data_IF_887058509143
#
_entry.id   IF_887058509143
#
_cell.length_a   1.000
_cell.length_b   1.000
_cell.length_c   1.000
_cell.angle_alpha   90.00
_cell.angle_beta   90.00
_cell.angle_gamma   90.00
#
_symmetry.space_group_name_H-M   'P 1'
#
loop_
_entity.id
_entity.type
_entity.pdbx_description
1 polymer ?
#
# COMPACT_ATOMS: atom_id res chain seq x y z
N UNK A 1 -12.89 5.27 8.15
CA UNK A 1 -11.82 6.07 8.03
C UNK A 1 -12.33 6.91 9.41
N UNK A 2 -13.63 7.46 9.79
CA UNK A 2 -13.83 7.95 11.21
C UNK A 2 -13.99 6.88 12.19
N UNK A 3 -14.39 5.83 11.84
CA UNK A 3 -14.21 4.67 13.11
C UNK A 3 -12.72 4.59 13.89
N UNK A 4 -11.82 4.06 12.07
CA UNK A 4 -10.40 3.73 12.75
C UNK A 4 -9.77 4.92 13.46
N UNK A 5 -9.99 6.42 13.30
CA UNK A 5 -9.92 7.37 13.86
C UNK A 5 -9.99 7.11 15.43
N UNK A 6 -11.33 6.92 15.47
CA UNK A 6 -11.93 6.98 16.75
C UNK A 6 -11.41 5.93 17.58
N UNK A 7 -11.39 4.40 17.09
CA UNK A 7 -10.10 3.46 17.43
C UNK A 7 -9.37 3.51 18.44
N UNK A 8 -8.38 4.84 17.37
CA UNK A 8 -7.11 5.61 17.47
C UNK A 8 -6.98 6.39 18.59
N UNK A 9 -7.54 6.81 18.74
CA UNK A 9 -7.93 8.23 19.98
C UNK A 9 -8.21 7.49 21.31
N UNK A 10 -9.12 6.50 21.15
CA UNK A 10 -9.07 5.55 22.48
C UNK A 10 -7.99 4.50 22.79
N UNK A 11 -7.56 3.75 21.90
CA UNK A 11 -6.35 3.19 22.22
C UNK A 11 -5.16 3.75 22.47
N UNK A 12 -5.16 4.58 21.90
CA UNK A 12 -3.35 5.52 22.10
C UNK A 12 -3.56 6.80 23.00
N UNK A 13 -4.41 6.70 23.89
CA UNK A 13 -4.75 7.72 25.17
C UNK A 13 -5.07 9.22 24.63
N UNK A 14 -6.10 9.11 23.67
CA UNK A 14 -6.47 10.93 23.34
C UNK A 14 -5.62 11.21 22.55
N UNK A 15 -4.77 10.60 21.68
CA UNK A 15 -3.73 10.90 20.78
C UNK A 15 -4.07 11.07 19.37
N UNK A 16 -4.43 12.07 18.53
CA UNK A 16 -4.05 12.34 17.18
C UNK A 16 -3.05 11.76 16.36
N UNK A 17 -3.43 10.99 15.49
CA UNK A 17 -2.52 10.83 14.35
C UNK A 17 -1.42 11.94 13.73
N UNK A 18 -0.75 12.29 13.71
CA UNK A 18 0.26 13.23 12.57
C UNK A 18 0.54 12.74 11.79
N UNK A 19 0.58 11.24 11.29
CA UNK A 19 0.42 11.09 9.91
C UNK A 19 -0.30 9.68 9.75
N UNK A 20 -1.23 9.48 8.78
CA UNK A 20 -1.77 8.38 7.83
C UNK A 20 -1.38 7.87 6.74
N UNK A 21 -0.94 6.69 6.33
CA UNK A 21 -0.56 6.00 5.24
C UNK A 21 -1.52 4.84 5.04
N UNK A 22 -1.99 5.05 3.80
CA UNK A 22 -3.17 4.28 3.17
C UNK A 22 -2.89 3.23 2.12
N UNK A 23 -2.68 2.08 2.29
CA UNK A 23 -2.36 1.11 1.54
C UNK A 23 -3.76 0.81 0.54
N UNK A 24 -4.04 0.79 -0.71
CA UNK A 24 -5.22 0.35 -1.48
C UNK A 24 -4.41 -0.38 -2.30
N UNK A 25 -5.22 -2.21 -2.00
CA UNK A 25 -5.37 -2.82 -3.70
C UNK A 25 -6.83 -3.17 -4.64
N UNK A 26 -6.65 -3.46 -5.64
CA UNK A 26 -7.68 -3.44 -6.60
C UNK A 26 -8.18 -2.63 -7.09
N UNK A 27 -6.77 -1.60 -7.59
CA UNK A 27 -7.90 0.09 -8.56
C UNK A 27 -6.48 -0.20 -9.41
N UNK A 28 -7.52 0.18 -10.90
CA UNK A 28 -6.50 0.18 -12.40
C UNK A 28 -6.12 1.64 -12.59
N UNK A 29 -4.69 1.61 -13.05
CA UNK A 29 -4.29 3.20 -13.34
C UNK A 29 -5.29 4.40 -13.69
N UNK A 30 -6.35 3.99 -14.61
CA UNK A 30 -7.02 4.76 -15.04
C UNK A 30 -7.74 5.05 -13.88
N UNK A 31 -8.19 4.58 -12.65
CA UNK A 31 -8.53 4.68 -11.74
C UNK A 31 -8.17 6.06 -10.50
N UNK A 32 -7.03 5.75 -10.82
CA UNK A 32 -5.46 6.44 -9.93
C UNK A 32 -6.14 7.78 -9.68
N UNK A 33 -6.49 8.95 -10.66
CA UNK A 33 -6.93 10.05 -9.91
C UNK A 33 -8.26 10.24 -9.53
N UNK A 34 -9.01 9.29 -9.69
CA UNK A 34 -10.61 9.53 -9.13
C UNK A 34 -10.32 8.83 -7.68
N UNK A 35 -9.57 8.18 -6.75
CA UNK A 35 -9.36 7.36 -5.95
C UNK A 35 -8.89 8.50 -5.38
N UNK A 36 -7.44 9.32 -5.79
CA UNK A 36 -6.87 10.34 -5.48
C UNK A 36 -7.46 11.66 -4.77
N UNK A 37 -8.98 12.01 -5.57
CA UNK A 37 -9.89 13.14 -5.33
C UNK A 37 -10.33 12.56 -3.94
N UNK A 38 -11.33 11.12 -4.48
CA UNK A 38 -11.88 10.96 -3.14
C UNK A 38 -11.36 10.77 -1.94
N UNK A 39 -10.17 10.66 -1.91
CA UNK A 39 -9.76 10.39 -0.71
C UNK A 39 -9.18 11.87 0.11
N UNK A 40 -8.52 12.79 -0.98
CA UNK A 40 -8.27 14.08 -0.94
C UNK A 40 -9.61 14.59 -0.38
N UNK A 41 -10.90 14.57 -0.71
CA UNK A 41 -12.03 15.27 0.16
C UNK A 41 -12.22 14.41 1.13
N UNK A 42 -12.09 13.36 1.56
CA UNK A 42 -12.41 12.26 2.89
C UNK A 42 -11.19 13.51 3.92
N UNK A 43 -9.98 13.29 3.52
CA UNK A 43 -9.09 13.97 4.12
C UNK A 43 -9.21 15.31 4.90
N UNK A 44 -9.73 16.14 3.68
CA UNK A 44 -10.34 17.70 4.10
C UNK A 44 -11.09 17.73 4.97
N UNK A 45 -12.32 17.13 5.01
CA UNK A 45 -13.54 16.99 6.15
C UNK A 45 -13.12 16.52 7.37
N UNK A 46 -11.73 15.78 7.44
CA UNK A 46 -11.27 14.98 8.53
C UNK A 46 -10.04 15.89 9.56
N UNK A 47 -9.62 16.80 8.05
CA UNK A 47 -8.16 17.72 8.88
C UNK A 47 -9.20 18.90 9.51
N UNK A 48 -9.85 19.06 10.11
CA UNK A 48 -10.46 20.35 10.22
C UNK A 48 -9.85 21.55 11.36
N UNK A 49 -8.75 20.63 12.36
CA UNK A 49 -7.70 21.32 13.47
C UNK A 49 -6.38 21.09 13.59
N UNK A 50 -5.70 20.10 12.33
CA UNK A 50 -4.36 19.98 12.57
C UNK A 50 -3.36 19.36 11.05
N UNK A 51 -2.53 19.70 11.07
CA UNK A 51 -1.21 19.36 10.11
C UNK A 51 -1.32 17.82 9.79
N UNK A 52 -2.59 17.44 9.52
CA UNK A 52 -2.16 15.71 9.21
C UNK A 52 -1.62 15.21 7.85
N UNK A 53 -0.64 15.03 7.97
CA UNK A 53 0.53 14.14 7.03
C UNK A 53 -0.52 13.12 6.08
N UNK A 54 -0.30 12.82 4.84
CA UNK A 54 -1.40 11.54 4.22
C UNK A 54 -0.66 11.26 3.05
N UNK A 55 -0.27 9.85 3.26
CA UNK A 55 0.35 9.17 2.37
C UNK A 55 -0.62 7.98 1.52
N UNK A 56 -0.70 8.04 0.22
CA UNK A 56 -1.57 7.01 -0.42
C UNK A 56 -0.65 6.33 -1.00
N UNK A 57 -0.66 4.65 -1.39
CA UNK A 57 0.13 4.06 -2.03
C UNK A 57 -0.76 2.94 -2.63
N UNK A 58 -1.21 2.90 -3.61
CA UNK A 58 -2.12 1.76 -4.37
C UNK A 58 -1.02 0.47 -4.79
N UNK A 59 -1.73 -0.52 -4.43
CA UNK A 59 -0.89 -1.89 -4.35
C UNK A 59 -1.55 -2.38 -5.66
N UNK A 60 -0.77 -3.35 -6.05
CA UNK A 60 -1.08 -3.96 -7.40
C UNK A 60 -0.30 -5.59 -7.83
N UNK A 61 -0.98 -6.40 -7.49
CA UNK A 61 -0.22 -8.16 -8.00
C UNK A 61 0.21 -8.38 -9.40
N UNK A 62 1.16 -8.47 -9.48
CA UNK A 62 1.52 -8.59 -11.05
C UNK A 62 1.72 -10.14 -10.87
N UNK A 63 1.66 -11.12 -12.01
CA UNK A 63 2.34 -12.18 -12.17
C UNK A 63 3.06 -12.06 -13.06
N UNK A 64 4.55 -12.66 -12.67
CA UNK A 64 5.36 -12.87 -14.29
C UNK A 64 6.32 -14.25 -14.17
N UNK A 65 6.04 -14.90 -15.43
CA UNK A 65 6.45 -16.06 -15.30
C UNK A 65 8.29 -15.88 -14.95
N UNK A 66 8.26 -17.07 -14.40
CA UNK A 66 9.93 -17.15 -13.93
C UNK A 66 10.87 -17.28 -14.69
N UNK A 67 10.74 -17.24 -16.17
CA UNK A 67 12.14 -17.84 -17.11
C UNK A 67 12.75 -16.22 -17.12
N UNK A 68 12.90 -15.28 -16.60
CA UNK A 68 13.37 -13.76 -16.80
C UNK A 68 14.21 -13.39 -15.38
N UNK A 69 13.94 -14.20 -14.60
CA UNK A 69 13.95 -13.60 -13.24
C UNK A 69 15.35 -13.89 -12.12
N UNK A 70 16.21 -14.84 -12.75
CA UNK A 70 17.58 -14.96 -11.87
C UNK A 70 18.02 -13.63 -10.81
N UNK A 71 17.81 -12.09 -11.91
CA UNK A 71 18.42 -11.55 -11.10
C UNK A 71 17.68 -10.36 -10.39
N UNK A 72 16.53 -10.49 -10.60
CA UNK A 72 15.26 -9.50 -10.22
C UNK A 72 15.25 -9.51 -8.45
N UNK A 73 15.74 -10.63 -7.79
CA UNK A 73 15.16 -10.50 -6.55
C UNK A 73 15.69 -9.50 -5.52
N UNK A 74 16.38 -8.38 -6.10
CA UNK A 74 16.58 -7.27 -5.81
C UNK A 74 16.51 -5.97 -6.26
N UNK A 75 15.82 -6.06 -7.17
CA UNK A 75 16.06 -4.69 -7.79
C UNK A 75 15.07 -3.55 -7.67
N UNK A 76 15.50 -2.65 -7.06
CA UNK A 76 14.73 -1.59 -6.54
C UNK A 76 15.23 -0.51 -7.86
N UNK A 77 14.19 -0.23 -8.78
CA UNK A 77 13.50 0.47 -9.82
C UNK A 77 12.64 1.89 -9.41
N UNK A 78 13.25 2.88 -9.44
CA UNK A 78 12.61 3.77 -9.37
C UNK A 78 12.07 4.55 -10.66
N UNK A 79 10.69 4.01 -11.28
CA UNK A 79 10.88 4.32 -12.31
C UNK A 79 9.51 5.70 -12.17
N UNK A 80 10.74 6.90 -12.80
CA UNK A 80 10.18 8.37 -12.62
C UNK A 80 8.66 8.02 -13.76
N UNK A 81 7.78 7.69 -13.39
CA UNK A 81 6.41 7.90 -14.68
C UNK A 81 6.00 9.34 -14.89
N UNK A 82 7.04 10.03 -15.80
CA UNK A 82 6.58 11.35 -16.20
C UNK A 82 5.02 11.25 -17.19
N UNK A 83 3.95 11.54 -16.55
CA UNK A 83 2.43 11.43 -17.08
C UNK A 83 1.53 12.51 -16.86
N UNK A 84 1.97 13.41 -17.36
CA UNK A 84 1.07 14.67 -17.35
C UNK A 84 1.58 16.11 -16.77
N UNK A 85 1.57 16.92 -17.22
CA UNK A 85 1.96 18.66 -16.84
C UNK A 85 1.49 19.02 -14.97
N UNK A 86 0.61 18.40 -14.31
CA UNK A 86 0.45 19.01 -13.33
C UNK A 86 0.79 18.03 -11.97
N UNK A 87 1.13 17.06 -11.56
CA UNK A 87 2.07 16.33 -10.80
C UNK A 87 2.86 15.61 -11.06
N UNK A 88 4.41 15.24 -10.00
CA UNK A 88 5.23 15.17 -10.03
C UNK A 88 4.38 13.71 -9.56
N UNK A 89 4.30 12.87 -10.04
CA UNK A 89 3.36 11.26 -9.27
C UNK A 89 5.06 10.64 -9.39
N UNK A 90 5.78 10.14 -8.15
CA UNK A 90 6.51 9.97 -7.67
C UNK A 90 6.54 8.15 -7.78
N UNK A 91 6.19 7.71 -8.76
CA UNK A 91 5.88 6.08 -8.99
C UNK A 91 7.30 5.29 -8.53
N UNK A 92 7.17 4.98 -7.12
CA UNK A 92 8.20 3.93 -7.08
C UNK A 92 7.72 3.02 -6.98
N UNK A 93 8.44 1.77 -7.85
CA UNK A 93 7.66 0.23 -7.73
C UNK A 93 8.69 -0.52 -7.35
N UNK A 94 8.57 -1.25 -5.92
CA UNK A 94 9.38 -2.12 -5.08
C UNK A 94 8.90 -3.50 -5.98
N UNK A 95 10.24 -4.08 -6.00
CA UNK A 95 9.84 -5.74 -6.12
C UNK A 95 9.91 -6.04 -5.00
N UNK A 96 9.00 -6.84 -4.28
CA UNK A 96 9.51 -7.92 -3.03
C UNK A 96 9.20 -9.00 -3.24
N UNK A 97 10.75 -9.93 -3.87
CA UNK A 97 10.44 -11.16 -4.27
C UNK A 97 10.68 -12.26 -2.92
N UNK A 98 9.50 -12.31 -2.15
CA UNK A 98 10.05 -12.63 -0.69
C UNK A 98 10.17 -14.55 -0.63
N UNK A 99 9.44 -15.22 -1.81
CA UNK A 99 9.83 -16.62 -1.78
C UNK A 99 10.61 -16.59 -3.53
N UNK A 100 11.56 -17.26 -3.77
CA UNK A 100 11.62 -18.10 -4.40
C UNK A 100 10.50 -19.51 -4.44
N UNK A 101 9.31 -19.45 -5.59
CA UNK A 101 8.75 -20.31 -5.17
C UNK A 101 9.22 -21.48 -6.30
N UNK A 102 8.50 -22.84 -4.99
CA UNK A 102 9.03 -24.29 -5.63
C UNK A 102 9.29 -24.52 -6.93
N UNK A 103 7.76 -24.35 -7.89
CA UNK A 103 8.28 -24.54 -9.05
C UNK A 103 7.99 -22.62 -9.85
N UNK A 104 8.52 -22.48 -11.11
CA UNK A 104 8.22 -21.78 -12.45
C UNK A 104 7.85 -20.20 -12.28
N UNK A 105 7.62 -19.52 -11.18
CA UNK A 105 6.12 -18.56 -11.12
C UNK A 105 6.58 -17.58 -9.83
N UNK A 106 6.96 -16.79 -10.54
CA UNK A 106 7.21 -15.54 -9.57
C UNK A 106 6.33 -14.66 -9.23
N UNK A 107 5.69 -14.54 -8.19
CA UNK A 107 4.49 -13.00 -7.88
C UNK A 107 5.65 -11.71 -7.63
N UNK A 108 4.77 -11.17 -8.11
CA UNK A 108 5.96 -9.68 -7.94
C UNK A 108 4.64 -8.46 -7.40
N UNK A 109 4.57 -7.41 -6.54
CA UNK A 109 4.08 -6.77 -6.08
C UNK A 109 4.33 -5.32 -6.68
N UNK A 110 3.50 -4.63 -7.37
CA UNK A 110 4.16 -2.99 -7.98
C UNK A 110 3.15 -2.22 -6.58
N UNK A 111 3.78 -1.36 -6.07
CA UNK A 111 3.77 -0.28 -4.96
C UNK A 111 3.85 1.34 -5.97
N UNK A 112 2.56 2.06 -6.37
CA UNK A 112 2.62 3.09 -6.75
C UNK A 112 2.50 3.90 -6.00
N UNK A 113 3.38 4.90 -5.35
CA UNK A 113 2.50 6.38 -4.73
C UNK A 113 2.22 7.46 -5.12
N UNK A 114 1.01 7.46 -5.05
CA UNK A 114 -0.09 8.40 -5.82
C UNK A 114 0.27 9.55 -4.58
N UNK A 115 0.13 10.05 -3.50
CA UNK A 115 0.86 11.47 -2.71
C UNK A 115 1.54 10.57 -1.74
N UNK A 116 2.32 11.68 -1.15
CA UNK A 116 3.20 11.37 0.08
C UNK A 116 3.36 13.09 0.16
N UNK A 117 3.04 13.32 1.49
CA UNK A 117 3.07 14.63 2.13
C UNK A 117 3.58 14.13 3.37
N UNK A 118 4.46 13.25 4.04
CA UNK A 118 4.85 12.58 4.82
C UNK A 118 6.68 13.30 4.08
N UNK A 119 7.08 12.79 2.91
CA UNK A 119 8.90 13.37 2.96
C UNK A 119 9.12 11.62 2.53
N UNK A 120 8.60 10.77 2.59
CA UNK A 120 9.58 9.58 2.54
C UNK A 120 11.03 9.35 1.55
N UNK A 121 12.33 9.38 1.88
CA UNK A 121 13.14 8.39 1.24
C UNK A 121 12.61 7.33 0.65
N UNK A 122 13.15 7.20 -0.75
CA UNK A 122 12.91 5.81 -1.57
C UNK A 122 13.24 4.43 -0.45
N UNK A 123 14.47 4.48 0.05
CA UNK A 123 14.88 3.54 1.16
C UNK A 123 14.08 3.02 2.10
N UNK A 124 14.02 4.25 2.90
CA UNK A 124 12.93 4.28 4.10
C UNK A 124 11.75 3.55 3.82
N UNK A 125 11.09 3.80 2.49
CA UNK A 125 9.81 3.43 2.38
C UNK A 125 9.79 1.85 2.12
N UNK A 126 11.03 1.73 1.11
CA UNK A 126 11.43 0.14 0.90
C UNK A 126 10.82 -0.60 2.35
N UNK A 127 12.17 0.22 2.85
CA UNK A 127 12.19 -0.78 4.16
C UNK A 127 11.06 -0.99 5.12
N UNK A 128 10.12 0.31 5.12
CA UNK A 128 9.01 0.48 6.10
C UNK A 128 8.12 -1.23 5.11
N UNK A 129 8.00 -0.46 3.92
CA UNK A 129 7.34 -1.77 3.01
C UNK A 129 7.23 -3.29 3.42
N UNK A 130 8.97 -3.39 3.31
CA UNK A 130 9.47 -4.87 3.93
C UNK A 130 9.13 -5.33 5.31
N UNK A 131 9.30 -4.70 5.96
CA UNK A 131 9.08 -4.64 7.61
C UNK A 131 7.73 -4.80 7.63
N UNK A 132 6.49 -4.48 7.11
CA UNK A 132 4.92 -4.73 7.26
C UNK A 132 5.01 -5.79 6.53
N UNK A 133 5.83 -6.68 5.59
CA UNK A 133 5.67 -8.03 4.95
C UNK A 133 5.73 -8.97 5.87
N UNK A 134 6.42 -8.38 7.10
CA UNK A 134 6.40 -9.60 8.08
C UNK A 134 5.45 -9.39 9.36
N UNK A 135 4.58 -8.74 9.06
CA UNK A 135 3.83 -8.25 10.08
C UNK A 135 2.37 -8.94 9.78
N UNK A 136 2.16 -9.87 9.01
CA UNK A 136 1.18 -10.78 8.69
C UNK A 136 1.03 -12.35 10.12
N UNK A 137 0.55 -12.12 10.73
CA UNK A 137 0.28 -12.64 12.18
C UNK A 137 -0.27 -14.62 11.91
N UNK A 138 -0.99 -14.41 10.25
CA UNK A 138 -0.96 -16.03 9.20
C UNK A 138 -0.01 -16.64 8.93
N UNK A 139 1.14 -15.90 9.15
CA UNK A 139 2.23 -16.44 8.07
C UNK A 139 3.88 -16.05 9.01
N UNK A 140 4.42 -17.14 9.15
CA UNK A 140 5.82 -17.23 9.47
C UNK A 140 6.85 -16.93 8.75
N UNK A 141 6.27 -16.24 7.47
CA UNK A 141 6.91 -15.93 6.60
C UNK A 141 6.95 -14.77 5.85
N UNK A 142 7.69 -13.96 5.32
CA UNK A 142 7.12 -12.57 4.74
C UNK A 142 5.83 -12.88 3.19
N UNK A 143 4.65 -12.20 3.53
CA UNK A 143 4.06 -12.21 2.80
C UNK A 143 4.57 -11.27 1.15
N UNK A 144 3.65 -11.36 0.23
CA UNK A 144 4.09 -10.93 -1.03
C UNK A 144 3.38 -9.58 -0.78
N UNK A 145 2.52 -9.28 -0.12
CA UNK A 145 1.76 -7.74 -0.37
C UNK A 145 2.32 -7.51 1.87
N UNK A 146 1.66 -6.25 2.10
CA UNK A 146 1.98 -5.71 3.13
C UNK A 146 0.28 -6.36 4.08
N UNK A 147 0.69 -6.58 5.68
CA UNK A 147 0.04 -6.84 6.49
C UNK A 147 -1.22 -6.12 6.39
N UNK A 148 -1.50 -4.82 6.08
CA UNK A 148 -2.70 -4.01 6.22
C UNK A 148 -3.92 -4.98 5.24
N UNK A 149 -2.94 -4.93 4.13
CA UNK A 149 -4.05 -5.46 2.80
C UNK A 149 -4.25 -6.61 3.28
N UNK A 150 -3.64 -7.34 3.83
CA UNK A 150 -3.84 -9.25 3.97
C UNK A 150 -5.12 -8.71 4.52
N UNK A 151 -5.20 -8.47 5.88
CA UNK A 151 -6.31 -8.00 6.74
C UNK A 151 -8.05 -7.52 6.48
N UNK A 152 -7.53 -6.86 5.55
CA UNK A 152 -8.47 -5.74 4.20
C UNK A 152 -9.25 -6.69 3.96
N UNK A 153 -8.62 -8.24 3.14
CA UNK A 153 -9.16 -8.65 2.14
C UNK A 153 -9.66 -9.84 3.27
N UNK A 154 -9.04 -10.19 4.35
CA UNK A 154 -9.80 -11.11 5.46
C UNK A 154 -11.16 -10.68 5.32
N UNK A 155 -11.05 -9.37 5.76
CA UNK A 155 -12.34 -9.07 6.56
C UNK A 155 -13.38 -8.76 5.48
N UNK A 156 -13.02 -8.66 3.99
CA UNK A 156 -13.95 -8.66 3.11
C UNK A 156 -14.30 -9.81 2.51
N UNK A 157 -13.50 -10.74 3.11
CA UNK A 157 -13.82 -12.64 2.11
C UNK A 157 -14.66 -12.96 3.60
N UNK A 158 -14.67 -12.33 4.75
CA UNK A 158 -15.53 -12.92 5.78
C UNK A 158 -17.17 -11.85 5.56
N UNK A 159 -17.05 -11.01 5.24
CA UNK A 159 -18.04 -10.21 4.41
C UNK A 159 -18.87 -10.85 3.61
N UNK A 160 -18.01 -11.49 2.67
CA UNK A 160 -18.67 -11.93 1.28
C UNK A 160 -19.45 -12.97 1.78
N UNK A 161 -18.93 -14.22 2.96
CA UNK A 161 -19.62 -15.40 2.82
C UNK A 161 -20.68 -15.12 4.40
N UNK A 162 -21.08 -13.94 4.52
CA UNK A 162 -22.05 -13.87 5.43
C UNK A 162 -23.33 -13.35 4.28
N UNK A 163 -22.94 -12.61 3.35
CA UNK A 163 -24.17 -12.59 2.33
C UNK A 163 -24.63 -13.27 1.38
N UNK A 164 -23.59 -14.35 1.46
CA UNK A 164 -24.23 -15.53 0.22
C UNK A 164 -25.18 -16.70 1.03
N UNK A 165 -25.11 -16.46 2.24
CA UNK A 165 -26.41 -17.10 2.81
C UNK A 165 -27.37 -16.28 3.09
#
# INVERSE_FOLDING_TARGET
MKEALLDFDTSSGKRKPDQIIIFRDGVSESQFNQVLIKLLRLASSLTRSGTLKIMLIVVRKTIIPSFFSIDLLTMCYMVLSLTTKYAIQRTMIFYLGTHAGMIGITRQTHYHVLLDQAGFSADDLQEFIHSLSYMYQRSITAIFFVAPICYAHLAASQLGAIYED
#
